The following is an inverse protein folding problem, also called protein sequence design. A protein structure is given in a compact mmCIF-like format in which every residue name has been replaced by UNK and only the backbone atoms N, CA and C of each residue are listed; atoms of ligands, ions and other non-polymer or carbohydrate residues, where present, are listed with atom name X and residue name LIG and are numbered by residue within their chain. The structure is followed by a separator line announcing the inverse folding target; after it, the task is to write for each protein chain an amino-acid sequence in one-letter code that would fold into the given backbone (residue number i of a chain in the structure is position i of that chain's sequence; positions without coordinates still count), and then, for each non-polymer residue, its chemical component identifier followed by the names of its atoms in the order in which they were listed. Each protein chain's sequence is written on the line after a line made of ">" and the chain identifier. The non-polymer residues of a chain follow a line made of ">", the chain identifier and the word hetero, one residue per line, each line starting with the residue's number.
data_IF_149096662432
#
_entry.id   IF_149096662432
#
_cell.length_a   1.000
_cell.length_b   1.000
_cell.length_c   1.000
_cell.angle_alpha   90.00
_cell.angle_beta   90.00
_cell.angle_gamma   90.00
#
_symmetry.space_group_name_H-M   'P 1'
#
loop_
_entity.id
_entity.type
_entity.pdbx_description
1 polymer ?
#
# COMPACT_ATOMS: atom_id res chain seq x y z
N UNK A 1 -8.10 -4.72 3.51
CA UNK A 1 -7.25 -6.34 3.11
C UNK A 1 -6.41 -7.39 3.39
N UNK A 2 -6.02 -8.20 4.36
CA UNK A 2 -5.11 -8.28 5.18
C UNK A 2 -3.53 -9.01 4.29
N UNK A 3 -2.58 -8.35 4.55
CA UNK A 3 -1.08 -8.23 4.16
C UNK A 3 -1.09 -9.87 3.85
N UNK A 4 -0.53 -9.92 2.85
CA UNK A 4 -0.25 -11.50 2.47
C UNK A 4 1.60 -11.45 2.14
N UNK A 5 2.88 -12.07 2.77
CA UNK A 5 3.50 -12.20 1.66
C UNK A 5 4.70 -13.07 1.21
N UNK A 6 4.81 -12.43 0.30
CA UNK A 6 5.68 -13.94 -0.54
C UNK A 6 6.67 -13.72 -0.85
N UNK A 7 7.29 -14.91 0.22
CA UNK A 7 8.93 -14.82 0.01
C UNK A 7 9.35 -15.44 -0.88
N UNK A 8 8.64 -15.45 -2.58
CA UNK A 8 9.68 -15.81 -3.33
C UNK A 8 9.99 -14.44 -4.11
N UNK A 9 9.52 -13.35 -3.49
CA UNK A 9 9.85 -11.82 -3.99
C UNK A 9 10.82 -11.30 -3.49
N UNK A 10 11.09 -9.99 -3.96
CA UNK A 10 11.90 -8.63 -3.02
C UNK A 10 11.28 -8.10 -3.02
N UNK A 11 11.78 -7.22 -1.86
CA UNK A 11 11.96 -5.90 -1.06
C UNK A 11 9.87 -5.26 -1.38
N UNK A 12 9.32 -4.73 -1.63
CA UNK A 12 8.15 -4.34 -1.63
C UNK A 12 6.86 -5.30 -2.09
N UNK A 13 7.53 -5.75 -3.37
CA UNK A 13 6.94 -6.85 -4.11
C UNK A 13 6.67 -7.89 -3.52
N UNK A 14 7.07 -8.23 -2.63
CA UNK A 14 6.68 -9.33 -1.10
C UNK A 14 5.52 -8.81 -0.93
N UNK A 15 4.73 -7.87 -1.08
CA UNK A 15 3.67 -7.30 0.07
C UNK A 15 2.71 -6.64 -1.27
N UNK A 16 3.18 -6.56 -2.16
CA UNK A 16 2.16 -5.53 -3.07
C UNK A 16 2.68 -6.17 -4.22
N UNK A 17 1.34 -5.87 -4.81
CA UNK A 17 1.51 -6.44 -6.75
C UNK A 17 1.90 -4.93 -7.09
N UNK A 18 2.58 -4.77 -8.58
CA UNK A 18 3.62 -4.15 -9.12
C UNK A 18 2.46 -3.01 -9.10
N UNK A 19 1.64 -2.58 -9.80
CA UNK A 19 0.36 -1.69 -9.51
C UNK A 19 -0.22 -1.18 -8.34
N UNK A 20 0.26 -1.81 -7.31
CA UNK A 20 0.04 -1.35 -5.97
C UNK A 20 1.11 -0.31 -5.48
N UNK A 21 2.02 -1.07 -5.88
CA UNK A 21 3.71 -0.42 -5.24
C UNK A 21 3.71 1.08 -5.91
N UNK A 22 3.28 1.09 -7.35
CA UNK A 22 3.31 1.76 -8.36
C UNK A 22 2.22 3.21 -7.71
N UNK A 23 1.18 2.92 -7.52
CA UNK A 23 0.26 3.77 -6.46
C UNK A 23 0.81 4.38 -5.43
N UNK A 24 1.11 3.44 -4.63
CA UNK A 24 1.61 4.35 -3.23
C UNK A 24 3.35 4.81 -3.73
N UNK A 25 4.12 4.90 -4.16
CA UNK A 25 4.99 5.47 -4.91
C UNK A 25 4.80 6.52 -5.32
N UNK A 26 3.61 6.62 -6.14
CA UNK A 26 2.97 8.00 -6.53
C UNK A 26 2.70 8.46 -5.83
N UNK A 27 1.98 8.59 -4.48
CA UNK A 27 1.58 9.23 -3.07
C UNK A 27 2.22 9.38 -2.59
N UNK A 28 3.31 8.97 -2.10
CA UNK A 28 4.81 9.21 -1.50
C UNK A 28 5.37 10.29 -2.40
N UNK A 29 5.68 10.62 -2.95
CA UNK A 29 6.20 11.81 -4.19
C UNK A 29 5.33 13.04 -4.34
N UNK A 30 3.84 12.81 -3.78
CA UNK A 30 3.28 13.75 -3.21
C UNK A 30 3.64 14.60 -2.17
N UNK A 31 4.10 14.35 -1.28
CA UNK A 31 4.86 14.88 -0.08
C UNK A 31 4.17 15.16 0.52
N UNK A 32 2.66 14.50 1.24
CA UNK A 32 1.70 15.12 2.10
C UNK A 32 0.28 15.74 1.47
N UNK A 33 0.51 15.40 -0.08
CA UNK A 33 -0.36 16.04 -0.98
C UNK A 33 -1.28 14.76 -1.09
N UNK A 34 -2.51 15.54 -1.60
CA UNK A 34 -3.31 14.10 -2.43
C UNK A 34 -3.87 14.15 -3.90
N UNK A 35 -4.40 13.19 -3.76
CA UNK A 35 -4.17 12.93 -5.28
C UNK A 35 -6.19 11.53 -5.30
N UNK A 36 -6.78 11.58 -6.42
CA UNK A 36 -8.24 10.84 -6.66
C UNK A 36 -7.47 10.03 -7.40
N UNK A 37 -8.79 9.04 -7.06
CA UNK A 37 -8.28 7.64 -7.98
C UNK A 37 -7.85 7.66 -9.06
N UNK A 38 -8.61 8.63 -10.10
CA UNK A 38 -8.48 9.12 -11.22
C UNK A 38 -6.87 9.43 -11.42
N UNK A 39 -6.29 10.45 -10.71
CA UNK A 39 -4.87 10.53 -10.82
C UNK A 39 -3.89 9.12 -10.55
N UNK A 40 -4.56 8.56 -9.44
CA UNK A 40 -3.39 7.98 -9.25
C UNK A 40 -3.62 6.35 -10.54
N UNK A 41 -4.73 6.07 -11.12
CA UNK A 41 -5.24 5.20 -11.67
C UNK A 41 -4.40 5.80 -13.17
N UNK A 42 -4.48 7.00 -13.61
CA UNK A 42 -3.49 7.45 -14.78
C UNK A 42 -2.19 7.27 -14.74
N UNK A 43 -1.27 8.29 -13.25
CA UNK A 43 0.02 7.55 -13.49
C UNK A 43 0.59 6.32 -12.98
N UNK A 44 -0.24 5.53 -12.68
CA UNK A 44 0.16 3.86 -12.78
C UNK A 44 0.27 3.50 -14.15
N UNK A 45 -0.56 3.78 -14.76
CA UNK A 45 -0.87 3.13 -16.32
C UNK A 45 -0.02 3.51 -16.80
N UNK A 46 0.72 4.89 -16.39
CA UNK A 46 2.44 5.39 -17.52
C UNK A 46 3.35 4.69 -16.63
N UNK A 47 3.26 4.63 -15.17
CA UNK A 47 4.29 3.85 -14.96
C UNK A 47 4.53 2.80 -14.79
N UNK A 48 3.38 1.64 -15.56
CA UNK A 48 3.58 0.35 -15.81
C UNK A 48 4.28 0.37 -17.54
N UNK A 49 3.82 1.60 -18.25
CA UNK A 49 5.03 1.52 -19.33
C UNK A 49 4.13 0.80 -21.02
N UNK A 50 2.91 0.28 -20.75
CA UNK A 50 2.03 -0.47 -21.77
C UNK A 50 2.46 -1.71 -21.32
N UNK A 51 3.10 -2.14 -20.74
CA UNK A 51 3.89 -3.54 -20.21
C UNK A 51 1.98 -4.33 -19.80
N UNK A 52 1.09 -3.34 -18.94
CA UNK A 52 -0.24 -3.91 -19.03
C UNK A 52 -0.82 -2.59 -18.02
N UNK A 53 -2.31 -2.97 -18.56
CA UNK A 53 -3.35 -1.81 -18.29
C UNK A 53 -4.09 -2.14 -17.13
N UNK A 54 -4.25 -1.47 -15.87
CA UNK A 54 -5.14 -1.52 -14.63
C UNK A 54 -6.29 -1.03 -14.56
N UNK A 55 -7.36 -1.76 -14.61
CA UNK A 55 -8.78 -0.88 -14.29
C UNK A 55 -9.13 0.13 -13.39
N UNK A 56 -9.53 0.81 -13.21
CA UNK A 56 -9.68 2.18 -12.29
C UNK A 56 -10.49 1.33 -11.09
N UNK A 57 -11.32 0.46 -11.40
CA UNK A 57 -11.85 -0.31 -10.06
C UNK A 57 -11.06 -0.89 -9.12
N UNK A 58 -9.78 -1.52 -9.97
CA UNK A 58 -8.86 -2.25 -9.50
C UNK A 58 -7.76 -1.11 -8.40
N UNK A 59 -7.51 0.18 -9.41
CA UNK A 59 -7.29 1.06 -8.07
C UNK A 59 -7.89 1.47 -7.03
N UNK A 60 -9.18 2.13 -7.57
CA UNK A 60 -10.46 2.31 -6.21
C UNK A 60 -10.16 1.39 -5.12
N UNK A 61 -10.63 -0.40 -5.52
CA UNK A 61 -10.55 -1.18 -4.41
C UNK A 61 -9.28 -0.87 -3.53
N UNK A 62 -8.26 -1.27 -4.06
CA UNK A 62 -6.73 -0.91 -3.11
C UNK A 62 -6.26 0.25 -2.91
N UNK A 63 -7.15 1.37 -3.30
CA UNK A 63 -6.97 2.60 -2.55
C UNK A 63 -7.73 2.53 -1.52
N UNK A 64 -8.67 2.60 -1.24
CA UNK A 64 -9.94 1.60 -0.24
C UNK A 64 -9.56 1.05 0.95
N UNK A 65 -9.00 0.12 0.56
CA UNK A 65 -8.26 -1.29 0.90
C UNK A 65 -7.25 -0.79 2.24
N UNK A 66 -6.76 0.09 1.56
CA UNK A 66 -5.66 0.93 2.01
C UNK A 66 -6.02 1.57 3.17
N UNK A 67 -7.22 2.52 2.90
CA UNK A 67 -7.55 3.27 4.07
C UNK A 67 -8.10 2.53 4.94
N UNK A 68 -8.69 1.72 4.75
CA UNK A 68 -8.88 0.36 5.84
C UNK A 68 -8.18 -0.29 6.77
N UNK A 69 -6.98 -0.51 6.24
CA UNK A 69 -5.54 -0.77 7.18
C UNK A 69 -5.00 0.50 7.40
N UNK A 70 -5.65 1.48 7.35
CA UNK A 70 -4.76 3.00 8.02
C UNK A 70 -3.30 3.36 7.19
N UNK A 71 -3.29 2.52 6.19
CA UNK A 71 -1.88 2.98 5.86
C UNK A 71 -2.02 3.94 4.91
N UNK A 72 -3.49 4.63 4.16
CA UNK A 72 -3.76 5.93 3.76
C UNK A 72 -4.65 6.38 4.54
N UNK A 73 -4.44 8.35 4.48
CA UNK A 73 -5.82 9.19 4.62
C UNK A 73 -6.56 9.19 3.42
N UNK A 74 -7.65 9.75 3.35
CA UNK A 74 -8.42 10.52 2.84
C UNK A 74 -9.44 11.97 3.03
N UNK A 75 -9.64 12.32 1.97
CA UNK A 75 -10.64 13.35 2.35
C UNK A 75 -11.75 13.80 1.28
N UNK A 76 -12.71 14.11 1.43
CA UNK A 76 -14.09 13.77 0.79
C UNK A 76 -13.89 15.65 -0.08
N UNK A 77 -14.04 15.48 -0.94
CA UNK A 77 -14.61 16.78 -2.16
C UNK A 77 -15.81 16.72 -2.82
N UNK A 78 -16.53 17.62 -2.96
CA UNK A 78 -17.84 17.71 -4.05
C UNK A 78 -17.33 18.46 -4.72
N UNK A 79 -17.99 18.32 -5.95
CA UNK A 79 -17.69 18.80 -7.67
C UNK A 79 -18.61 18.71 -8.48
N UNK A 80 -18.30 18.82 -9.96
CA UNK A 80 -19.51 18.87 -10.88
C UNK A 80 -20.12 16.86 -10.82
N UNK A 81 -19.06 16.57 -10.13
CA UNK A 81 -19.41 14.84 -10.81
C UNK A 81 -19.72 14.84 -9.41
N UNK A 82 -20.42 14.95 -8.44
CA UNK A 82 -20.08 14.50 -7.53
C UNK A 82 -19.07 14.45 -5.84
N UNK A 83 -19.69 13.47 -5.07
CA UNK A 83 -18.21 13.37 -4.15
C UNK A 83 -16.94 12.13 -4.64
N UNK A 84 -16.22 12.85 -4.40
CA UNK A 84 -14.96 11.81 -4.39
C UNK A 84 -13.77 11.85 -3.43
N UNK A 85 -13.17 11.14 -2.71
CA UNK A 85 -12.03 11.10 -2.19
C UNK A 85 -10.76 11.52 -3.01
N UNK A 86 -9.66 12.39 -2.15
CA UNK A 86 -8.64 12.73 -2.51
C UNK A 86 -7.73 11.68 -1.37
N UNK A 87 -6.87 10.70 -2.15
CA UNK A 87 -5.87 10.06 -0.84
C UNK A 87 -4.62 10.64 -0.80
N UNK A 88 -4.26 10.45 0.31
CA UNK A 88 -2.85 10.92 0.72
C UNK A 88 -2.11 9.92 1.36
N UNK A 89 -0.73 9.74 1.64
CA UNK A 89 -0.21 8.72 2.80
C UNK A 89 -0.27 9.20 3.76
N UNK A 90 -0.38 8.65 4.85
CA UNK A 90 -0.16 8.23 6.05
C UNK A 90 1.66 8.46 6.92
N UNK A 91 1.49 7.48 5.88
CA UNK A 91 3.45 7.41 6.19
C UNK A 91 4.09 7.13 4.58
N UNK A 92 5.24 7.51 5.01
CA UNK A 92 6.60 7.42 3.67
C UNK A 92 6.66 5.90 3.78
N UNK A 93 7.73 5.93 2.78
CA UNK A 93 8.21 4.81 1.99
C UNK A 93 8.68 3.66 3.36
N UNK A 94 9.73 4.52 4.28
CA UNK A 94 10.40 4.16 5.57
C UNK A 94 8.74 3.52 6.58
N UNK A 95 8.28 4.50 6.79
CA UNK A 95 7.18 4.27 7.79
C UNK A 95 6.36 3.12 7.27
N UNK A 96 5.79 3.08 6.21
CA UNK A 96 5.11 2.08 5.26
C UNK A 96 5.89 0.29 5.76
N UNK A 97 7.10 0.68 5.14
CA UNK A 97 8.10 -0.96 5.37
C UNK A 97 8.12 -1.02 7.21
N UNK A 98 7.68 -0.12 8.00
CA UNK A 98 8.11 -0.60 9.48
C UNK A 98 6.17 -1.20 9.97
N UNK A 99 5.72 -0.19 9.37
CA UNK A 99 4.09 -0.81 9.42
C UNK A 99 3.92 -2.21 9.23
N UNK A 100 4.49 -3.02 8.11
CA UNK A 100 4.22 -4.19 7.29
C UNK A 100 5.17 -5.02 8.04
N UNK A 101 6.50 -4.61 9.05
CA UNK A 101 7.37 -5.41 9.65
C UNK A 101 6.85 -5.46 11.16
N UNK A 102 5.90 -5.05 11.38
CA UNK A 102 5.30 -4.65 12.93
C UNK A 102 3.96 -5.35 12.44
N UNK A 103 3.24 -5.51 11.87
CA UNK A 103 2.03 -6.21 11.27
C UNK A 103 2.62 -7.81 11.08
N UNK A 104 3.30 -8.30 10.19
CA UNK A 104 4.06 -9.67 10.57
C UNK A 104 4.21 -10.08 11.63
N UNK A 105 5.33 -9.48 12.35
CA UNK A 105 5.86 -9.84 13.71
C UNK A 105 5.10 -9.93 14.36
N UNK A 106 3.83 -8.87 14.43
CA UNK A 106 2.96 -9.01 15.86
C UNK A 106 2.02 -10.04 15.62
N UNK A 107 2.03 -10.92 13.89
CA UNK A 107 1.21 -11.80 13.86
C UNK A 107 1.41 -13.13 14.15
N UNK A 108 2.74 -13.20 14.08
CA UNK A 108 3.96 -14.03 14.36
C UNK A 108 4.32 -14.56 16.27
N UNK A 109 4.25 -13.20 16.63
CA UNK A 109 4.45 -13.23 18.06
C UNK A 109 3.18 -13.61 18.80
N UNK A 110 2.36 -13.32 18.06
CA UNK A 110 0.46 -13.68 19.30
C UNK A 110 0.49 -15.38 19.01
N UNK A 111 0.65 -15.79 17.62
CA UNK A 111 0.35 -17.10 17.23
C UNK A 111 1.59 -18.02 17.76
N UNK A 112 3.15 -17.97 17.41
CA UNK A 112 4.22 -18.54 17.78
C UNK A 112 5.03 -17.27 18.56
N UNK A 113 4.76 -17.15 20.00
CA UNK A 113 5.86 -15.94 20.68
C UNK A 113 6.79 -17.33 20.61
N UNK A 114 7.36 -18.11 21.01
CA UNK A 114 8.48 -18.87 21.64
C UNK A 114 9.54 -18.81 20.37
N UNK A 115 8.90 -19.55 19.19
CA UNK A 115 9.03 -19.79 18.23
C UNK A 115 9.64 -18.54 17.30
N UNK A 116 9.22 -17.79 17.17
CA UNK A 116 8.93 -16.19 16.56
C UNK A 116 10.75 -15.90 17.22
N UNK A 117 10.44 -15.83 18.61
CA UNK A 117 11.55 -14.71 19.24
C UNK A 117 12.77 -15.72 18.74
N UNK A 118 12.84 -17.15 18.71
CA UNK A 118 13.99 -17.85 18.33
C UNK A 118 14.34 -17.57 16.87
N UNK A 119 13.45 -17.79 16.07
CA UNK A 119 13.50 -17.08 14.54
C UNK A 119 14.31 -15.75 14.41
N UNK A 120 14.05 -15.05 15.19
CA UNK A 120 14.82 -13.71 15.08
C UNK A 120 16.36 -13.57 15.66
N UNK A 121 16.68 -14.13 17.02
CA UNK A 121 17.76 -14.37 16.92
C UNK A 121 18.61 -15.26 16.06
N UNK A 122 18.21 -15.90 15.37
CA UNK A 122 18.69 -17.01 14.25
C UNK A 122 19.20 -16.13 13.05
N UNK A 123 18.12 -15.06 13.08
CA UNK A 123 18.45 -14.06 11.57
C UNK A 123 18.80 -13.24 11.44
N UNK A 124 19.88 -12.65 12.57
CA UNK A 124 20.56 -11.52 13.31
C UNK A 124 22.14 -11.31 12.88
#
# INVERSE_FOLDING_TARGET
>A
MPITVDTSSEGLEMVLKDYQEAALRYLWRLDGGGASSRDVWVQVNDDLMGKRTISRASIINFLNSMVDEGVLNYTETTGKGGHRRIYSAKYDEAGFKEYIAKEVLGNLLRDFPEETRNAIQKVK
#
